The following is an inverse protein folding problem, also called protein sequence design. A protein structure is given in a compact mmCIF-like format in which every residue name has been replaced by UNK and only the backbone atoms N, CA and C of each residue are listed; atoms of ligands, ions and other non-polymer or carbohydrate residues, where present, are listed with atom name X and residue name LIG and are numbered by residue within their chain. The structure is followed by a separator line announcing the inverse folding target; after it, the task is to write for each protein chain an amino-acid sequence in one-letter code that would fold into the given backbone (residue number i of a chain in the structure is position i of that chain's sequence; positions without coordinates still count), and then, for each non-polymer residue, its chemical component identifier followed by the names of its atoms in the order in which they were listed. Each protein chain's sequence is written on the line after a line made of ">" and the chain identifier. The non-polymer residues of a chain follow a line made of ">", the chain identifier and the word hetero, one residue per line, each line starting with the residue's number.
data_IF_424639432621
#
_entry.id   IF_424639432621
#
_cell.length_a   1.000
_cell.length_b   1.000
_cell.length_c   1.000
_cell.angle_alpha   90.00
_cell.angle_beta   90.00
_cell.angle_gamma   90.00
#
_symmetry.space_group_name_H-M   'P 1'
#
loop_
_entity.id
_entity.type
_entity.pdbx_description
1 polymer ?
#
# COMPACT_ATOMS: atom_id res chain seq x y z
N UNK A 1 -18.12 -7.27 -3.53
CA UNK A 1 -16.90 -6.35 -3.58
C UNK A 1 -17.65 -4.84 -4.14
N UNK A 2 -18.65 -4.35 -4.27
CA UNK A 2 -19.09 -3.58 -5.17
C UNK A 2 -18.97 -2.19 -4.37
N UNK A 3 -19.10 -2.23 -3.07
CA UNK A 3 -19.65 -0.97 -2.51
C UNK A 3 -17.65 -0.42 -2.28
N UNK A 4 -17.18 -1.35 -1.96
CA UNK A 4 -15.27 -1.48 -1.59
C UNK A 4 -14.55 -0.64 -2.62
N UNK A 5 -14.80 -0.94 -4.05
CA UNK A 5 -15.20 -0.60 -5.66
C UNK A 5 -15.24 1.26 -5.54
N UNK A 6 -16.63 1.10 -4.88
CA UNK A 6 -17.36 2.66 -4.91
C UNK A 6 -17.05 3.78 -4.01
N UNK A 7 -16.51 2.93 -2.85
CA UNK A 7 -15.93 3.87 -1.97
C UNK A 7 -14.69 4.47 -2.79
N UNK A 8 -13.34 3.74 -3.32
CA UNK A 8 -12.37 4.26 -3.77
C UNK A 8 -12.37 4.65 -4.98
N UNK A 9 -13.49 4.73 -5.88
CA UNK A 9 -14.59 5.22 -7.24
C UNK A 9 -14.60 6.67 -6.73
N UNK A 10 -15.38 6.81 -5.42
CA UNK A 10 -15.59 8.52 -5.39
C UNK A 10 -14.61 8.99 -4.85
N UNK A 11 -14.02 9.09 -3.61
CA UNK A 11 -12.52 9.13 -3.28
C UNK A 11 -11.37 9.85 -4.30
N UNK A 12 -11.09 9.06 -5.47
CA UNK A 12 -10.36 9.15 -6.21
C UNK A 12 -11.14 10.15 -7.21
N UNK A 13 -12.72 10.51 -7.36
CA UNK A 13 -13.13 11.34 -8.01
C UNK A 13 -13.50 12.95 -7.39
N UNK A 14 -13.40 12.77 -5.92
CA UNK A 14 -13.32 14.00 -5.43
C UNK A 14 -11.77 14.46 -5.54
N UNK A 15 -10.89 13.50 -5.43
CA UNK A 15 -9.01 13.99 -5.21
C UNK A 15 -9.30 14.87 -6.76
N UNK A 16 -9.19 14.08 -7.70
CA UNK A 16 -9.38 14.80 -9.09
C UNK A 16 -10.43 16.20 -9.37
N UNK A 17 -11.49 16.10 -8.76
CA UNK A 17 -12.09 17.59 -8.59
C UNK A 17 -11.64 18.73 -7.82
N UNK A 18 -10.90 18.10 -6.61
CA UNK A 18 -10.32 19.04 -5.74
C UNK A 18 -9.11 19.58 -6.43
N UNK A 19 -8.25 18.46 -6.85
CA UNK A 19 -6.62 19.09 -7.52
C UNK A 19 -7.14 19.65 -8.90
N UNK A 20 -8.07 19.47 -9.83
CA UNK A 20 -8.61 20.37 -10.90
C UNK A 20 -8.93 22.19 -10.07
N UNK A 21 -10.02 21.89 -8.88
CA UNK A 21 -10.33 23.29 -8.80
C UNK A 21 -9.03 24.09 -7.95
N UNK A 22 -8.69 23.65 -7.53
CA UNK A 22 -7.19 23.76 -6.71
C UNK A 22 -6.11 24.57 -7.74
N UNK A 23 -5.86 23.67 -8.82
CA UNK A 23 -5.10 24.39 -10.19
C UNK A 23 -5.40 25.61 -10.38
N UNK A 24 -6.73 25.50 -11.07
CA UNK A 24 -7.23 26.38 -11.36
C UNK A 24 -7.67 27.82 -10.66
N UNK A 25 -7.91 27.90 -9.59
CA UNK A 25 -7.65 28.91 -8.53
C UNK A 25 -6.63 29.44 -7.97
N UNK A 26 -5.63 28.64 -7.81
CA UNK A 26 -3.85 28.81 -8.00
C UNK A 26 -3.38 29.52 -9.13
N UNK A 27 -3.99 29.39 -10.37
CA UNK A 27 -3.73 29.67 -11.14
C UNK A 27 -4.40 30.93 -11.79
N UNK A 28 -5.33 30.92 -11.38
CA UNK A 28 -6.03 32.74 -11.30
C UNK A 28 -6.22 33.75 -10.25
N UNK A 29 -5.98 33.33 -9.27
CA UNK A 29 -5.83 34.12 -7.60
C UNK A 29 -4.58 34.00 -7.00
N UNK A 30 -3.47 33.07 -7.02
CA UNK A 30 -2.18 32.96 -6.66
C UNK A 30 -1.41 34.19 -7.00
N UNK A 31 -0.53 34.68 -6.52
CA UNK A 31 0.40 35.92 -6.89
C UNK A 31 1.69 35.28 -8.02
N UNK A 32 1.95 33.83 -8.08
CA UNK A 32 3.21 33.97 -8.48
C UNK A 32 2.43 32.57 -10.07
N UNK A 33 1.17 32.46 -10.48
CA UNK A 33 0.33 31.79 -11.08
C UNK A 33 0.34 29.93 -10.29
N UNK A 34 -0.09 29.14 -11.32
CA UNK A 34 0.01 27.97 -10.54
C UNK A 34 0.43 27.35 -9.78
N UNK A 35 -0.29 26.77 -8.40
CA UNK A 35 0.36 26.37 -7.71
C UNK A 35 0.88 24.68 -8.10
N UNK A 36 2.45 24.27 -8.36
CA UNK A 36 2.59 22.91 -8.89
C UNK A 36 2.50 21.88 -7.83
N UNK A 37 2.96 22.12 -6.61
CA UNK A 37 3.18 21.78 -5.23
C UNK A 37 2.50 21.25 -5.03
N UNK A 38 1.66 21.66 -4.51
CA UNK A 38 0.16 21.08 -4.05
C UNK A 38 -0.95 20.30 -5.14
N UNK A 39 -1.40 21.05 -6.52
CA UNK A 39 -1.55 20.24 -7.30
C UNK A 39 -0.81 19.09 -7.92
N UNK A 40 -0.12 18.98 -8.07
CA UNK A 40 0.61 17.55 -8.52
C UNK A 40 0.34 16.52 -7.05
N UNK A 41 0.46 17.25 -5.81
CA UNK A 41 0.30 16.14 -4.82
C UNK A 41 -1.47 15.47 -4.78
N UNK A 42 -2.20 16.34 -5.34
CA UNK A 42 -3.55 16.29 -5.01
C UNK A 42 -4.05 15.37 -6.57
N UNK A 43 -3.27 15.34 -7.00
CA UNK A 43 -3.78 14.64 -8.50
C UNK A 43 -2.88 13.65 -8.57
N UNK A 44 -1.74 13.08 -7.46
CA UNK A 44 -1.40 12.09 -7.78
C UNK A 44 -1.84 11.13 -6.31
N UNK A 45 -2.45 11.71 -5.27
CA UNK A 45 -3.30 11.14 -4.85
C UNK A 45 -4.81 10.69 -5.24
N UNK A 46 -5.28 11.53 -6.07
CA UNK A 46 -6.32 11.19 -7.13
C UNK A 46 -6.01 9.82 -8.03
N UNK A 47 -5.12 9.88 -8.35
CA UNK A 47 -4.32 8.56 -9.25
C UNK A 47 -3.86 7.46 -8.19
N UNK A 48 -3.58 7.67 -6.91
CA UNK A 48 -3.41 6.19 -6.11
C UNK A 48 -4.66 5.78 -6.05
N UNK A 49 -5.79 6.68 -5.39
CA UNK A 49 -7.15 6.17 -4.99
C UNK A 49 -7.48 5.37 -6.50
N UNK A 50 -7.22 5.83 -7.87
CA UNK A 50 -7.74 5.55 -8.76
C UNK A 50 -7.42 3.73 -9.19
N UNK A 51 -5.61 3.72 -8.54
CA UNK A 51 -5.13 2.40 -9.07
C UNK A 51 -5.82 2.07 -8.08
N UNK A 52 -6.19 1.66 -6.69
CA UNK A 52 -6.89 0.83 -6.04
C UNK A 52 -8.67 0.65 -6.21
N UNK A 53 -8.92 1.83 -6.93
CA UNK A 53 -10.39 2.09 -7.33
C UNK A 53 -10.70 0.71 -8.82
N UNK A 54 -9.75 1.04 -9.34
CA UNK A 54 -9.96 0.02 -10.80
C UNK A 54 -9.46 -1.50 -10.50
N UNK A 55 -8.57 -1.58 -9.19
CA UNK A 55 -7.54 -2.83 -8.64
C UNK A 55 -9.61 -3.71 -8.28
N UNK A 56 -10.06 -3.30 -7.15
CA UNK A 56 -11.04 -3.85 -6.70
C UNK A 56 -12.53 -3.76 -7.55
N UNK A 57 -12.77 -2.88 -8.75
CA UNK A 57 -13.46 -2.40 -9.90
C UNK A 57 -13.30 -4.21 -10.47
N UNK A 58 -12.47 -4.20 -11.33
CA UNK A 58 -11.88 -5.94 -11.71
C UNK A 58 -11.80 -6.68 -10.70
N UNK A 59 -11.98 -7.24 -9.69
CA UNK A 59 -12.30 -8.33 -8.70
C UNK A 59 -13.32 -8.20 -8.86
N UNK A 60 -14.34 -7.44 -8.10
CA UNK A 60 -15.99 -7.51 -8.22
C UNK A 60 -16.33 -7.32 -9.19
N UNK A 61 -16.18 -7.66 -10.57
CA UNK A 61 -16.66 -7.74 -11.58
C UNK A 61 -16.36 -9.41 -11.83
N UNK A 62 -15.22 -10.07 -11.32
CA UNK A 62 -15.04 -11.61 -11.33
C UNK A 62 -15.04 -12.47 -10.41
N UNK A 63 -15.52 -11.85 -9.15
CA UNK A 63 -16.22 -12.36 -8.48
C UNK A 63 -17.36 -12.71 -7.60
N UNK A 64 -17.83 -13.63 -7.42
CA UNK A 64 -19.55 -13.61 -7.04
C UNK A 64 -19.71 -12.72 -5.52
N UNK A 65 -21.20 -12.82 -5.53
CA UNK A 65 -21.06 -12.47 -3.88
C UNK A 65 -20.90 -13.55 -2.82
N UNK A 66 -19.69 -12.44 -2.01
CA UNK A 66 -19.09 -13.17 -0.86
C UNK A 66 -20.39 -13.55 0.12
N UNK A 67 -19.87 -14.25 0.94
CA UNK A 67 -20.91 -14.12 2.69
C UNK A 67 -21.08 -12.94 3.04
N UNK A 68 -19.28 -12.18 3.24
CA UNK A 68 -19.24 -10.46 3.57
C UNK A 68 -19.99 -9.52 3.31
N UNK A 69 -20.74 -10.09 1.72
CA UNK A 69 -21.05 -9.18 0.52
C UNK A 69 -22.58 -9.55 0.89
N UNK A 70 -23.30 -10.55 1.74
CA UNK A 70 -24.97 -10.44 2.03
C UNK A 70 -25.32 -10.63 3.24
N UNK A 71 -26.12 -10.01 3.19
CA UNK A 71 -26.74 -9.26 4.32
C UNK A 71 -27.81 -10.29 5.47
N UNK A 72 -27.65 -11.59 4.54
CA UNK A 72 -28.42 -12.84 5.04
C UNK A 72 -27.54 -13.78 5.20
N UNK A 73 -26.60 -13.66 5.37
CA UNK A 73 -25.51 -14.76 5.60
C UNK A 73 -25.40 -15.42 6.95
N UNK A 74 -25.27 -16.94 7.04
CA UNK A 74 -25.44 -17.30 8.22
C UNK A 74 -23.43 -17.48 8.24
N UNK A 75 -23.25 -17.77 9.91
CA UNK A 75 -22.00 -17.98 10.59
C UNK A 75 -20.91 -19.64 9.47
N UNK A 76 -21.90 -20.31 9.75
CA UNK A 76 -21.76 -21.73 8.71
C UNK A 76 -21.17 -21.00 7.42
N UNK A 77 -21.77 -20.19 6.62
CA UNK A 77 -21.10 -19.81 5.37
C UNK A 77 -19.98 -19.74 5.23
N UNK A 78 -18.98 -19.39 6.17
CA UNK A 78 -17.44 -18.98 6.35
C UNK A 78 -17.03 -19.73 7.35
N UNK A 79 -17.31 -21.20 7.13
CA UNK A 79 -16.69 -22.80 7.94
C UNK A 79 -15.68 -22.97 6.84
N UNK A 80 -15.29 -22.51 6.00
CA UNK A 80 -14.07 -23.26 5.55
C UNK A 80 -12.72 -22.48 6.05
N UNK A 81 -11.62 -22.89 4.97
CA UNK A 81 -9.98 -22.77 5.74
C UNK A 81 -9.75 -20.90 5.01
N UNK A 82 -9.51 -20.18 5.97
CA UNK A 82 -8.76 -19.00 5.95
C UNK A 82 -7.96 -18.65 4.71
N UNK A 83 -7.11 -19.56 5.45
CA UNK A 83 -5.68 -19.99 4.42
C UNK A 83 -4.59 -19.95 6.13
N UNK A 84 -3.26 -19.34 5.12
CA UNK A 84 -1.89 -19.66 6.30
C UNK A 84 -1.75 -18.19 6.97
N UNK A 85 -1.65 -18.57 8.12
CA UNK A 85 -0.86 -16.98 9.17
C UNK A 85 0.12 -17.51 9.71
N UNK A 86 1.14 -16.92 9.38
CA UNK A 86 2.30 -16.71 10.20
C UNK A 86 1.82 -17.21 11.81
N UNK A 87 1.88 -17.75 12.67
CA UNK A 87 1.94 -18.06 14.12
C UNK A 87 3.11 -17.15 15.03
N UNK A 88 4.70 -17.39 14.27
CA UNK A 88 5.00 -16.40 14.96
C UNK A 88 6.30 -15.93 13.73
N UNK A 89 6.97 -14.97 13.84
CA UNK A 89 8.23 -14.53 13.23
C UNK A 89 9.27 -12.92 13.82
N UNK A 90 10.09 -13.34 13.93
CA UNK A 90 11.47 -12.52 14.28
C UNK A 90 11.70 -11.81 13.05
N UNK A 91 11.22 -11.96 11.74
CA UNK A 91 11.77 -11.24 10.77
C UNK A 91 11.03 -9.48 10.75
N UNK A 92 10.07 -9.66 11.02
CA UNK A 92 9.78 -8.32 10.85
C UNK A 92 10.37 -7.40 11.69
N UNK A 93 10.90 -7.30 13.26
CA UNK A 93 11.16 -6.89 13.98
C UNK A 93 13.07 -6.54 12.98
N UNK A 94 13.65 -7.64 12.46
CA UNK A 94 14.75 -7.28 11.67
C UNK A 94 14.61 -6.02 10.79
N UNK A 95 13.40 -6.51 9.88
CA UNK A 95 13.28 -5.66 8.73
C UNK A 95 13.44 -4.16 8.94
N UNK A 96 12.72 -3.75 10.03
CA UNK A 96 12.52 -2.75 10.96
C UNK A 96 13.59 -1.51 11.41
N UNK A 97 14.28 -2.88 12.18
CA UNK A 97 16.02 -2.28 12.50
C UNK A 97 16.76 -2.12 11.21
N UNK A 98 16.33 -3.12 10.24
CA UNK A 98 17.91 -2.49 9.05
C UNK A 98 17.12 -1.45 8.31
N UNK A 99 15.65 -1.02 8.39
CA UNK A 99 15.00 0.27 7.64
C UNK A 99 16.04 1.19 8.59
N UNK A 100 15.69 1.07 10.00
CA UNK A 100 16.07 2.15 10.53
C UNK A 100 17.56 2.87 10.73
N UNK A 101 18.42 1.69 10.50
CA UNK A 101 19.46 1.72 10.42
C UNK A 101 20.19 2.38 8.80
N UNK A 102 19.88 2.27 7.70
CA UNK A 102 19.30 2.69 6.76
C UNK A 102 19.06 4.54 6.94
N UNK A 103 17.97 4.81 7.14
CA UNK A 103 17.64 5.70 7.90
C UNK A 103 18.52 6.63 8.43
N UNK A 104 19.35 5.95 9.36
CA UNK A 104 20.39 6.52 10.24
C UNK A 104 21.38 6.64 9.28
N UNK A 105 21.93 6.26 8.78
CA UNK A 105 22.51 6.20 7.31
C UNK A 105 22.56 7.68 6.65
N UNK A 106 21.28 7.63 6.36
CA UNK A 106 20.75 9.10 5.38
C UNK A 106 20.77 10.07 6.25
N UNK A 107 20.65 10.14 7.60
CA UNK A 107 20.08 11.49 8.11
C UNK A 107 21.57 11.68 9.05
N UNK A 108 22.75 10.97 9.43
CA UNK A 108 24.11 11.53 9.64
C UNK A 108 25.08 11.38 8.49
N UNK A 109 24.25 11.28 7.16
CA UNK A 109 25.24 11.45 6.29
C UNK A 109 26.44 10.13 6.09
N UNK A 110 26.29 9.05 6.13
CA UNK A 110 26.96 8.09 6.49
C UNK A 110 27.03 7.01 5.22
N UNK A 111 27.75 7.12 4.09
CA UNK A 111 27.51 6.61 2.60
C UNK A 111 27.61 5.01 2.93
N UNK A 112 29.33 4.81 3.40
CA UNK A 112 29.04 3.06 3.72
C UNK A 112 28.00 2.63 4.86
N UNK A 113 27.42 3.43 5.99
CA UNK A 113 26.36 2.98 6.54
C UNK A 113 24.72 2.73 5.79
N UNK A 114 24.78 3.89 4.67
CA UNK A 114 23.77 3.36 4.27
C UNK A 114 23.66 2.33 3.01
N UNK A 115 25.01 2.00 2.53
CA UNK A 115 25.06 0.55 2.27
C UNK A 115 25.29 -0.62 2.97
N UNK A 116 25.60 -0.80 4.30
CA UNK A 116 25.08 -1.63 4.90
C UNK A 116 23.83 -2.07 5.49
N UNK A 117 23.14 -0.85 5.53
CA UNK A 117 21.99 -0.82 6.11
C UNK A 117 20.67 -1.61 4.99
N UNK A 118 21.27 -1.22 3.65
CA UNK A 118 20.84 -1.77 2.18
C UNK A 118 20.74 -2.98 2.40
N UNK A 119 22.45 -4.07 2.61
CA UNK A 119 22.50 -5.15 2.83
C UNK A 119 21.57 -5.71 3.59
N UNK A 120 21.52 -5.42 4.93
CA UNK A 120 20.68 -5.82 6.02
C UNK A 120 19.22 -6.10 5.97
N UNK A 121 18.60 -4.92 4.98
CA UNK A 121 17.07 -4.60 4.70
C UNK A 121 16.92 -5.99 3.68
N UNK A 122 18.04 -6.19 2.74
CA UNK A 122 17.83 -7.23 1.60
C UNK A 122 17.48 -8.37 2.21
N UNK A 123 18.61 -8.99 2.94
CA UNK A 123 18.79 -9.94 3.95
C UNK A 123 17.80 -10.34 4.54
N UNK A 124 17.31 -9.38 5.47
CA UNK A 124 15.79 -9.81 6.70
C UNK A 124 14.46 -10.06 5.72
N UNK A 125 14.41 -9.14 4.55
CA UNK A 125 13.50 -9.41 3.45
C UNK A 125 13.54 -10.70 3.04
N UNK A 126 14.38 -11.01 2.52
CA UNK A 126 15.29 -12.57 1.67
C UNK A 126 15.15 -13.76 3.12
N UNK A 127 14.74 -13.65 4.62
CA UNK A 127 14.13 -13.74 5.60
C UNK A 127 13.16 -14.14 5.86
N UNK A 128 12.18 -13.45 5.85
CA UNK A 128 11.03 -12.94 5.69
C UNK A 128 10.71 -13.85 4.73
N UNK A 129 10.74 -13.52 3.12
CA UNK A 129 9.78 -14.08 2.45
C UNK A 129 10.34 -15.79 2.12
N UNK A 130 11.69 -16.62 2.18
CA UNK A 130 11.62 -17.36 2.12
C UNK A 130 11.44 -18.25 4.00
N UNK A 131 10.79 -17.85 4.50
CA UNK A 131 11.04 -18.44 6.09
C UNK A 131 10.22 -19.49 6.02
N UNK A 132 9.03 -19.98 5.03
CA UNK A 132 8.03 -20.97 4.76
C UNK A 132 8.41 -21.55 3.84
N UNK A 133 9.75 -21.49 3.41
CA UNK A 133 10.09 -22.40 2.15
C UNK A 133 11.24 -22.88 1.51
N UNK A 134 11.61 -22.80 3.48
CA UNK A 134 13.35 -23.54 3.43
C UNK A 134 13.80 -25.20 2.81
N UNK A 135 12.66 -25.74 2.65
CA UNK A 135 12.70 -27.19 3.18
C UNK A 135 14.01 -27.83 4.09
N UNK A 136 13.93 -29.19 4.37
CA UNK A 136 15.07 -29.68 5.22
C UNK A 136 16.19 -29.21 5.00
N UNK A 137 17.59 -29.58 5.45
CA UNK A 137 18.63 -29.57 5.11
C UNK A 137 18.93 -31.11 4.93
N UNK A 138 19.85 -30.71 3.82
CA UNK A 138 20.19 -32.31 2.70
C UNK A 138 20.89 -33.20 3.63
N UNK A 139 21.82 -32.99 4.71
CA UNK A 139 22.95 -34.00 5.30
C UNK A 139 21.94 -33.56 7.14
#
# INVERSE_FOLDING_TARGET
>A
MHIEARLFEFIAGFFFVVALLYGVLTALFATGGEEWAGTTALALTGGLALIVATFFRFVARRLDTRPEDYEGAEISDGAGELGFFSPHSWWPILIALSGSVVAVGIGLWLPWLIFAGVMFVLSSVAGLVFEYYLGPEKH
#
